data_IF_616540595636
#
_entry.id   IF_616540595636
#
_cell.length_a   1.000
_cell.length_b   1.000
_cell.length_c   1.000
_cell.angle_alpha   90.00
_cell.angle_beta   90.00
_cell.angle_gamma   90.00
#
_symmetry.space_group_name_H-M   'P 1'
#
loop_
_entity.id
_entity.type
_entity.pdbx_description
1 polymer ?
#
# COMPACT_ATOMS: atom_id res chain seq x y z
N UNK A 1 10.95 -6.17 -14.99
CA UNK A 1 11.88 -6.44 -15.23
C UNK A 1 11.30 -8.41 -14.29
N UNK A 2 10.79 -7.98 -12.91
CA UNK A 2 10.42 -8.87 -12.31
C UNK A 2 9.20 -9.18 -12.87
N UNK A 3 8.71 -10.41 -12.25
CA UNK A 3 7.31 -11.15 -13.19
C UNK A 3 5.88 -10.17 -12.48
N UNK A 4 5.90 -9.66 -11.48
CA UNK A 4 4.75 -8.86 -11.38
C UNK A 4 4.82 -7.59 -12.30
N UNK A 5 5.79 -6.45 -12.27
CA UNK A 5 5.77 -5.98 -13.39
C UNK A 5 5.59 -6.08 -14.67
N UNK A 6 6.36 -7.14 -14.90
CA UNK A 6 5.94 -7.90 -16.57
C UNK A 6 4.72 -8.09 -16.36
N UNK A 7 4.06 -8.74 -15.60
CA UNK A 7 2.54 -8.54 -15.56
C UNK A 7 1.59 -7.78 -15.71
N UNK A 8 2.01 -6.80 -15.02
CA UNK A 8 0.95 -5.46 -15.08
C UNK A 8 1.87 -4.41 -16.41
N UNK A 9 2.88 -4.29 -16.75
CA UNK A 9 3.44 -4.46 -18.20
C UNK A 9 2.24 -5.03 -19.60
N UNK A 10 1.94 -6.11 -19.44
CA UNK A 10 1.29 -6.46 -20.48
C UNK A 10 -0.43 -6.17 -20.19
N UNK A 11 -0.58 -5.50 -19.10
CA UNK A 11 -2.21 -4.96 -19.12
C UNK A 11 -2.15 -3.45 -19.26
N UNK A 12 -0.48 -3.05 -19.37
CA UNK A 12 -0.90 -1.09 -19.27
C UNK A 12 -1.08 -0.68 -18.12
N UNK A 13 -0.81 -1.13 -16.67
CA UNK A 13 -1.96 -0.65 -15.66
C UNK A 13 -0.46 -0.35 -14.77
N UNK A 14 -0.97 0.64 -13.64
CA UNK A 14 0.54 0.79 -12.63
C UNK A 14 -0.07 -0.38 -11.26
N UNK A 15 1.33 -0.30 -10.84
CA UNK A 15 1.59 -0.79 -9.87
C UNK A 15 0.46 -0.91 -9.09
N UNK A 16 -0.31 -2.20 -8.24
CA UNK A 16 -1.26 -1.81 -7.15
C UNK A 16 -0.43 -1.61 -5.65
N UNK A 17 1.08 -2.69 -5.93
CA UNK A 17 1.85 -2.48 -4.65
C UNK A 17 3.11 -2.15 -4.84
N UNK A 18 4.16 -2.19 -3.72
CA UNK A 18 5.33 -1.38 -4.09
C UNK A 18 6.37 -2.80 -4.11
N UNK A 19 5.99 -3.62 -3.61
CA UNK A 19 6.48 -4.59 -3.88
C UNK A 19 5.78 -6.39 -4.33
N UNK A 20 4.46 -5.81 -5.06
CA UNK A 20 3.67 -7.09 -4.87
C UNK A 20 2.70 -6.56 -6.01
N UNK A 21 3.19 -5.91 -7.36
CA UNK A 21 2.81 -5.02 -8.06
C UNK A 21 1.51 -5.37 -8.56
N UNK A 22 1.26 -7.09 -9.31
CA UNK A 22 0.51 -7.69 -9.60
C UNK A 22 -0.57 -8.65 -8.45
N UNK A 23 -0.77 -8.10 -7.26
CA UNK A 23 -1.51 -8.84 -6.14
C UNK A 23 -2.75 -8.34 -6.54
N UNK A 24 -3.50 -7.81 -7.24
CA UNK A 24 -4.55 -7.58 -7.50
C UNK A 24 -5.13 -8.45 -8.31
N UNK A 25 -4.36 -9.48 -9.38
CA UNK A 25 -5.04 -9.98 -10.34
C UNK A 25 -5.04 -12.00 -10.14
N UNK A 26 -5.95 -12.86 -10.48
CA UNK A 26 -6.23 -13.61 -9.61
C UNK A 26 -4.73 -14.86 -11.12
N UNK A 27 -4.50 -16.12 -10.34
CA UNK A 27 -3.86 -16.51 -11.89
C UNK A 27 -4.75 -16.84 -13.16
N UNK A 28 -5.62 -17.48 -12.76
CA UNK A 28 -6.58 -17.37 -14.49
C UNK A 28 -6.53 -16.01 -15.14
N UNK A 29 -6.49 -14.79 -14.75
CA UNK A 29 -6.26 -13.26 -15.44
C UNK A 29 -4.76 -13.62 -15.79
N UNK A 30 -4.22 -13.59 -15.16
CA UNK A 30 -2.57 -13.88 -15.77
C UNK A 30 -2.36 -15.08 -16.45
N UNK A 31 -2.45 -16.29 -16.67
CA UNK A 31 -3.08 -17.39 -17.86
C UNK A 31 -3.24 -16.91 -19.11
N UNK A 32 -4.28 -15.77 -18.62
CA UNK A 32 -5.18 -15.52 -19.94
C UNK A 32 -4.71 -13.97 -20.81
N UNK A 33 -3.98 -13.22 -19.99
CA UNK A 33 -2.82 -12.41 -20.58
C UNK A 33 -1.80 -13.14 -21.03
N UNK A 34 -1.09 -14.38 -20.86
CA UNK A 34 0.10 -14.88 -21.43
C UNK A 34 -0.31 -16.00 -22.83
N UNK A 35 -1.59 -15.95 -22.61
CA UNK A 35 -2.11 -16.53 -23.96
C UNK A 35 -2.36 -15.75 -24.89
N UNK A 36 -2.84 -14.09 -24.25
CA UNK A 36 -3.12 -13.34 -25.15
C UNK A 36 -2.25 -12.91 -25.80
N UNK A 37 -0.98 -12.60 -25.15
CA UNK A 37 0.25 -11.43 -25.60
C UNK A 37 1.37 -12.99 -26.14
N UNK A 38 1.66 -14.14 -25.41
CA UNK A 38 2.60 -14.93 -26.01
C UNK A 38 2.24 -15.91 -27.08
N UNK A 39 1.23 -15.46 -28.75
CA UNK A 39 1.10 -16.13 -29.29
C UNK A 39 1.81 -16.75 -30.51
N UNK A 40 2.84 -16.23 -30.22
CA UNK A 40 4.15 -17.37 -30.65
C UNK A 40 4.43 -18.56 -30.26
N UNK A 41 3.60 -18.98 -29.25
CA UNK A 41 3.88 -20.11 -28.09
C UNK A 41 2.59 -21.33 -28.53
N UNK A 42 3.15 -22.61 -28.34
CA UNK A 42 2.00 -23.27 -28.45
C UNK A 42 0.93 -23.15 -28.00
N UNK A 43 -0.36 -22.87 -28.46
CA UNK A 43 -1.75 -22.33 -27.85
C UNK A 43 -2.21 -23.71 -26.88
N UNK A 44 -2.06 -24.78 -27.27
CA UNK A 44 -2.43 -25.75 -26.34
C UNK A 44 -1.44 -25.98 -24.95
N UNK A 45 -0.09 -25.00 -25.12
CA UNK A 45 0.61 -25.33 -23.25
C UNK A 45 -0.22 -25.29 -22.35
N UNK A 46 0.48 -26.09 -21.04
CA UNK A 46 -0.05 -25.92 -19.96
C UNK A 46 0.46 -25.10 -18.88
N UNK A 47 -0.78 -24.27 -18.91
CA UNK A 47 -0.51 -23.12 -17.68
C UNK A 47 -0.84 -22.89 -16.80
N UNK A 48 -1.69 -23.86 -16.42
CA UNK A 48 -2.43 -24.31 -14.76
C UNK A 48 -1.57 -24.61 -13.77
N UNK A 49 -0.07 -24.43 -13.80
CA UNK A 49 0.46 -24.24 -12.32
C UNK A 49 1.51 -23.00 -12.96
N UNK A 50 1.54 -22.54 -11.16
CA UNK A 50 2.71 -21.34 -11.34
C UNK A 50 3.53 -21.69 -11.61
N UNK A 51 4.17 -22.82 -11.50
CA UNK A 51 5.77 -22.90 -12.25
C UNK A 51 6.16 -23.06 -13.74
N UNK A 52 4.91 -23.11 -14.43
CA UNK A 52 5.03 -23.31 -15.93
C UNK A 52 4.48 -22.00 -16.23
N UNK A 53 3.61 -20.81 -15.53
CA UNK A 53 3.88 -19.70 -15.86
C UNK A 53 5.07 -18.81 -15.85
N UNK A 54 5.68 -18.61 -14.43
CA UNK A 54 6.87 -18.40 -13.98
C UNK A 54 7.48 -18.81 -15.26
N UNK A 55 8.16 -19.92 -15.52
CA UNK A 55 8.76 -20.66 -16.63
C UNK A 55 8.88 -19.89 -18.08
N UNK A 56 7.84 -19.84 -18.48
CA UNK A 56 7.17 -18.95 -19.76
C UNK A 56 7.57 -17.27 -19.58
N UNK A 57 7.38 -16.52 -18.66
CA UNK A 57 7.79 -15.28 -18.43
C UNK A 57 9.88 -15.51 -18.67
N UNK A 58 10.17 -16.38 -17.59
CA UNK A 58 11.36 -16.24 -18.01
C UNK A 58 12.27 -16.17 -19.13
N UNK A 59 11.64 -17.33 -19.89
CA UNK A 59 12.13 -17.69 -21.35
C UNK A 59 12.27 -16.46 -21.93
N UNK A 60 10.77 -16.14 -22.09
CA UNK A 60 10.57 -14.55 -22.65
C UNK A 60 11.83 -13.54 -21.89
N UNK A 61 11.75 -12.75 -20.69
CA UNK A 61 12.52 -12.18 -20.49
C UNK A 61 14.21 -12.55 -20.56
N UNK A 62 14.54 -13.74 -20.28
CA UNK A 62 15.85 -14.03 -19.96
C UNK A 62 16.81 -13.44 -22.13
N UNK A 63 16.15 -13.83 -22.91
CA UNK A 63 16.22 -13.34 -24.51
C UNK A 63 16.40 -11.98 -24.65
N UNK A 64 15.80 -11.25 -24.24
CA UNK A 64 15.73 -9.20 -23.33
C UNK A 64 16.79 -9.20 -22.81
N UNK A 65 17.41 -9.56 -21.93
CA UNK A 65 18.48 -9.48 -21.12
C UNK A 65 19.55 -9.98 -21.71
N UNK A 66 19.74 -10.79 -22.42
CA UNK A 66 21.05 -10.91 -23.24
C UNK A 66 20.59 -10.04 -24.29
N UNK A 67 20.33 -9.74 -24.86
CA UNK A 67 20.42 -8.63 -26.62
C UNK A 67 19.98 -6.91 -25.53
N UNK A 68 20.04 -6.69 -24.33
CA UNK A 68 20.09 -5.16 -24.21
C UNK A 68 21.46 -4.76 -24.02
N UNK A 69 21.91 -3.94 -24.47
CA UNK A 69 23.27 -3.96 -24.36
C UNK A 69 23.15 -2.55 -23.57
N UNK A 70 22.23 -1.94 -22.10
CA UNK A 70 21.80 -1.19 -21.29
C UNK A 70 21.23 -1.93 -20.42
N UNK A 71 21.70 -1.58 -18.97
CA UNK A 71 20.82 -2.18 -18.05
C UNK A 71 20.26 -0.81 -17.69
N UNK A 72 19.30 -0.87 -17.31
CA UNK A 72 18.77 0.06 -15.93
C UNK A 72 18.42 -0.68 -15.10
N UNK A 73 18.06 -0.37 -13.43
CA UNK A 73 18.03 -0.37 -12.64
C UNK A 73 17.47 0.84 -11.49
N UNK A 74 16.57 0.23 -10.04
CA UNK A 74 16.55 1.53 -9.40
C UNK A 74 17.72 1.05 -8.31
N UNK A 75 17.54 1.58 -6.96
CA UNK A 75 18.34 1.45 -5.86
C UNK A 75 17.30 1.32 -5.09
N UNK A 76 17.89 -0.01 -3.73
CA UNK A 76 17.14 0.27 -2.32
C UNK A 76 17.85 1.26 -1.72
N UNK A 77 19.05 1.36 -1.66
CA UNK A 77 20.12 2.22 -0.88
C UNK A 77 21.39 2.36 -1.67
N UNK A 78 21.65 3.79 -1.51
CA UNK A 78 23.13 4.38 -1.71
C UNK A 78 24.31 4.16 -1.02
N UNK A 79 25.18 3.81 -0.83
CA UNK A 79 25.79 3.78 0.45
C UNK A 79 27.38 4.95 -0.37
N UNK A 80 26.67 6.18 0.98
CA UNK A 80 28.19 6.93 0.43
C UNK A 80 29.47 6.65 0.97
N UNK A 81 29.85 5.84 1.85
CA UNK A 81 31.07 5.46 2.31
C UNK A 81 32.07 4.93 1.13
N UNK A 82 31.08 4.34 0.22
CA UNK A 82 31.67 3.14 -0.62
C UNK A 82 31.79 3.42 -2.01
N UNK A 83 30.51 4.39 -2.03
CA UNK A 83 29.90 4.73 -3.61
C UNK A 83 28.95 3.31 -4.24
N UNK A 84 29.08 2.87 -3.51
CA UNK A 84 27.83 1.84 -3.97
C UNK A 84 26.46 1.73 -4.26
N UNK A 85 26.15 1.08 -5.42
CA UNK A 85 24.43 1.18 -5.24
C UNK A 85 23.74 -0.41 -4.03
N UNK A 86 22.89 -0.20 -3.73
CA UNK A 86 22.30 -1.52 -3.32
C UNK A 86 20.77 -1.83 -3.90
N UNK A 87 20.47 -2.99 -4.46
CA UNK A 87 19.61 -3.67 -5.22
C UNK A 87 19.13 -4.57 -4.49
N UNK A 88 17.98 -5.08 -4.11
CA UNK A 88 17.27 -6.18 -3.40
C UNK A 88 16.44 -6.92 -4.17
N UNK A 89 16.31 -8.10 -4.63
CA UNK A 89 15.12 -8.77 -5.23
C UNK A 89 15.11 -10.53 -4.99
N UNK A 90 14.06 -10.84 -5.64
CA UNK A 90 13.48 -12.20 -5.00
C UNK A 90 13.84 -13.57 -5.98
N UNK A 91 14.20 -12.66 -7.17
CA UNK A 91 14.13 -13.24 -8.78
C UNK A 91 15.06 -13.06 -9.51
N UNK A 92 16.02 -12.67 -9.04
CA UNK A 92 17.65 -12.17 -9.32
C UNK A 92 17.63 -11.42 -11.00
N UNK A 93 16.47 -10.86 -11.59
CA UNK A 93 16.30 -9.95 -12.52
C UNK A 93 17.06 -8.60 -12.30
N UNK A 94 17.61 -8.19 -11.25
CA UNK A 94 18.47 -7.05 -10.70
C UNK A 94 19.81 -7.75 -11.49
N UNK A 95 20.26 -8.65 -10.65
CA UNK A 95 21.74 -8.70 -11.59
C UNK A 95 21.77 -8.94 -12.91
N UNK A 96 21.11 -9.94 -13.46
CA UNK A 96 21.07 -10.11 -14.83
C UNK A 96 20.85 -8.74 -15.87
N UNK A 97 20.21 -8.03 -14.62
CA UNK A 97 19.78 -6.68 -15.83
C UNK A 97 21.16 -5.89 -15.42
N UNK A 98 22.03 -5.96 -14.34
CA UNK A 98 23.33 -4.94 -13.52
C UNK A 98 24.01 -5.69 -14.89
N UNK A 99 24.44 -6.99 -14.99
CA UNK A 99 25.59 -8.02 -15.29
C UNK A 99 25.79 -7.94 -16.84
N UNK A 100 24.86 -7.97 -17.43
CA UNK A 100 24.84 -8.77 -19.00
C UNK A 100 24.90 -7.90 -20.31
N UNK A 101 24.28 -6.53 -19.76
CA UNK A 101 24.62 -5.60 -20.41
C UNK A 101 26.31 -4.80 -20.56
N UNK A 102 26.02 -3.98 -21.56
CA UNK A 102 27.76 -3.48 -21.30
C UNK A 102 27.54 -1.93 -20.33
N UNK A 103 26.47 -1.23 -20.28
CA UNK A 103 26.39 -0.11 -19.42
C UNK A 103 25.52 -0.53 -18.12
N UNK A 104 25.67 -0.08 -17.17
CA UNK A 104 24.70 0.13 -16.00
C UNK A 104 24.57 1.38 -15.72
N UNK A 105 23.10 1.24 -15.49
CA UNK A 105 22.33 2.98 -15.15
C UNK A 105 21.80 2.87 -13.86
N UNK A 106 21.76 3.49 -12.82
CA UNK A 106 21.47 3.06 -11.79
C UNK A 106 20.65 4.56 -11.30
N UNK A 107 18.96 4.41 -11.66
CA UNK A 107 18.36 5.49 -11.66
C UNK A 107 17.24 5.52 -9.87
N UNK A 108 18.20 6.49 -8.62
CA UNK A 108 17.44 6.25 -7.89
C UNK A 108 17.84 7.71 -6.99
N UNK A 109 16.76 7.88 -6.59
CA UNK A 109 16.11 9.26 -5.65
C UNK A 109 17.18 9.46 -4.37
N UNK A 110 17.18 10.87 -4.19
CA UNK A 110 18.01 11.47 -3.00
C UNK A 110 18.00 10.60 -1.57
N UNK A 111 16.85 10.72 -1.38
CA UNK A 111 16.39 9.68 0.02
C UNK A 111 17.04 8.16 0.02
N UNK A 112 17.75 7.45 -1.02
CA UNK A 112 18.23 6.22 -0.77
C UNK A 112 19.44 6.22 -0.22
N UNK A 113 20.14 7.38 -0.13
CA UNK A 113 21.41 7.51 0.53
C UNK A 113 21.65 6.98 2.22
N UNK A 114 22.78 6.47 2.18
CA UNK A 114 22.77 5.70 3.82
C UNK A 114 24.29 5.98 3.28
N UNK A 115 24.87 6.66 4.73
CA UNK A 115 26.07 6.99 5.50
C UNK A 115 26.86 5.40 5.03
N UNK A 116 26.78 4.42 5.44
CA UNK A 116 27.63 3.06 6.01
C UNK A 116 26.97 2.04 5.42
N UNK A 117 28.18 1.18 5.19
CA UNK A 117 27.81 -0.70 4.88
C UNK A 117 27.07 -1.07 5.59
N UNK A 118 27.06 -0.55 7.55
CA UNK A 118 26.63 -1.07 8.51
C UNK A 118 25.73 -0.64 8.70
N UNK A 119 24.94 0.64 8.39
CA UNK A 119 23.71 1.29 8.40
C UNK A 119 23.17 -0.04 7.34
N UNK A 120 23.31 0.00 6.43
CA UNK A 120 22.27 -0.49 5.24
C UNK A 120 22.40 -2.01 5.49
N UNK A 121 23.60 -3.03 6.25
CA UNK A 121 23.41 -4.33 6.95
C UNK A 121 22.19 -4.28 7.84
N UNK A 122 22.31 -3.30 8.53
CA UNK A 122 21.28 -3.20 9.69
C UNK A 122 19.74 -3.07 8.96
N UNK A 123 19.38 -2.14 7.91
CA UNK A 123 18.21 -1.64 7.24
C UNK A 123 17.80 -2.58 6.85
N UNK A 124 18.85 -3.53 5.98
CA UNK A 124 18.13 -4.99 5.02
C UNK A 124 17.89 -5.61 6.25
N UNK A 125 18.32 -6.37 7.17
CA UNK A 125 17.72 -6.98 7.76
C UNK A 125 16.05 -6.46 8.55
N UNK A 126 15.65 -5.38 8.64
CA UNK A 126 14.58 -5.02 9.12
C UNK A 126 13.37 -4.90 7.91
N UNK A 127 14.24 -4.67 6.69
CA UNK A 127 13.72 -4.36 4.82
C UNK A 127 12.63 -5.85 4.92
N UNK A 128 13.32 -6.66 4.70
CA UNK A 128 12.98 -8.13 4.17
C UNK A 128 11.55 -8.59 6.04
N UNK A 129 12.31 -8.39 6.96
CA UNK A 129 11.71 -8.77 7.84
C UNK A 129 9.73 -8.36 7.71
N UNK A 130 9.81 -6.58 7.99
CA UNK A 130 8.86 -5.91 7.60
C UNK A 130 7.88 -5.86 6.43
N UNK A 131 8.59 -6.43 5.24
CA UNK A 131 7.76 -6.44 4.53
C UNK A 131 7.22 -7.84 3.92
N UNK A 132 7.64 -8.55 3.78
CA UNK A 132 7.47 -10.24 3.61
C UNK A 132 7.39 -10.96 5.24
N UNK A 133 7.84 -10.58 5.91
CA UNK A 133 8.16 -11.81 7.13
C UNK A 133 9.52 -12.54 7.03
N UNK A 134 10.57 -12.10 5.46
CA UNK A 134 11.25 -12.99 5.61
C UNK A 134 12.38 -12.56 6.48
N UNK A 135 13.63 -13.41 6.38
CA UNK A 135 14.94 -13.44 7.34
C UNK A 135 15.61 -12.29 6.57
N UNK A 136 15.95 -12.42 5.15
CA UNK A 136 16.36 -11.44 4.00
C UNK A 136 15.59 -11.93 2.71
N UNK A 137 16.12 -11.05 1.71
CA UNK A 137 15.76 -11.35 0.44
C UNK A 137 16.66 -12.31 -0.06
N UNK A 138 16.65 -12.92 -0.92
CA UNK A 138 16.76 -13.70 -1.81
C UNK A 138 18.38 -13.40 -2.65
N UNK A 139 18.61 -12.38 -3.25
CA UNK A 139 19.35 -11.58 -3.30
C UNK A 139 19.56 -10.22 -2.86
N UNK A 140 21.03 -9.31 -2.63
CA UNK A 140 21.37 -8.40 -2.03
C UNK A 140 22.75 -7.90 -2.53
N UNK A 141 22.54 -7.06 -3.92
CA UNK A 141 23.52 -7.11 -4.32
C UNK A 141 24.10 -5.53 -4.72
N UNK A 142 25.45 -5.80 -4.11
CA UNK A 142 25.93 -4.34 -4.35
C UNK A 142 26.79 -4.50 -5.26
N UNK A 143 26.40 -2.95 -5.89
CA UNK A 143 27.07 -2.55 -7.41
C UNK A 143 28.18 -1.48 -7.30
N UNK A 144 29.62 -1.55 -7.15
CA UNK A 144 30.41 -0.88 -6.95
C UNK A 144 31.45 -0.56 -8.29
N UNK A 145 31.02 0.43 -9.03
CA UNK A 145 31.51 1.13 -10.68
C UNK A 145 31.01 -0.11 -11.44
N UNK A 146 32.24 0.16 -12.56
CA UNK A 146 32.11 -0.93 -13.69
C UNK A 146 33.26 -1.94 -13.37
N UNK A 147 33.18 -3.00 -14.13
CA UNK A 147 33.66 -4.07 -14.25
C UNK A 147 35.71 -3.87 -14.14
N UNK A 148 36.41 -4.43 -13.51
CA UNK A 148 37.91 -4.33 -13.82
C UNK A 148 38.42 -4.94 -14.67
N UNK A 149 40.01 -5.15 -15.10
CA UNK A 149 40.28 -5.19 -16.35
C UNK A 149 40.51 -7.02 -15.56
N UNK A 150 40.55 -7.27 -14.38
CA UNK A 150 40.63 -8.97 -13.38
C UNK A 150 39.06 -9.82 -13.59
N UNK A 151 37.96 -8.78 -13.34
CA UNK A 151 36.96 -9.18 -13.28
C UNK A 151 35.98 -10.05 -14.89
N UNK A 152 35.76 -11.42 -14.53
CA UNK A 152 35.21 -11.77 -15.63
C UNK A 152 34.03 -11.80 -16.41
N UNK A 153 33.33 -10.73 -15.93
CA UNK A 153 31.83 -10.36 -16.71
C UNK A 153 31.49 -8.77 -15.48
N UNK A 154 30.51 -8.53 -16.31
CA UNK A 154 29.84 -6.75 -15.76
C UNK A 154 30.16 -5.97 -16.59
N UNK A 155 28.94 -5.22 -16.48
CA UNK A 155 29.09 -3.42 -17.29
C UNK A 155 30.83 -2.61 -17.43
N UNK A 156 30.73 -2.48 -19.08
CA UNK A 156 31.85 -1.69 -19.08
C UNK A 156 31.91 0.14 -18.96
N UNK A 157 30.05 0.22 -18.65
CA UNK A 157 29.89 1.80 -17.78
C UNK A 157 29.37 1.68 -17.10
N UNK A 158 29.03 2.28 -15.67
CA UNK A 158 28.34 2.53 -14.66
C UNK A 158 28.25 4.10 -14.36
N UNK A 159 26.84 4.43 -14.56
CA UNK A 159 26.44 5.65 -14.49
C UNK A 159 25.54 5.42 -12.88
N UNK A 160 25.56 6.64 -12.47
CA UNK A 160 24.00 6.57 -11.52
C UNK A 160 23.66 8.50 -11.28
N UNK A 161 22.30 8.06 -11.54
CA UNK A 161 21.33 9.39 -11.85
C UNK A 161 20.66 9.44 -10.36
N UNK A 162 20.94 10.59 -9.71
CA UNK A 162 20.46 11.15 -8.59
C UNK A 162 19.40 11.91 -8.97
N UNK A 163 18.01 11.31 -8.85
CA UNK A 163 16.59 12.49 -8.69
C UNK A 163 16.36 12.71 -7.66
N UNK A 164 15.93 14.31 -7.51
CA UNK A 164 15.39 14.83 -6.35
C UNK A 164 13.60 14.78 -6.50
N UNK A 165 13.62 15.02 -7.71
CA UNK A 165 12.03 15.79 -8.04
C UNK A 165 10.89 15.75 -6.74
N UNK A 166 11.36 17.00 -6.24
CA UNK A 166 11.05 17.71 -4.98
C UNK A 166 11.52 17.18 -3.28
N UNK A 167 11.80 16.02 -3.63
CA UNK A 167 12.02 15.78 -2.08
C UNK A 167 13.17 16.57 -0.88
N UNK A 168 14.22 17.01 -1.71
CA UNK A 168 14.81 17.88 -0.54
C UNK A 168 13.78 19.72 -0.74
N UNK A 169 13.20 19.20 -0.70
CA UNK A 169 11.94 20.30 -0.32
C UNK A 169 11.18 20.23 1.14
N UNK A 170 11.25 18.99 1.54
CA UNK A 170 10.61 18.36 2.37
C UNK A 170 12.04 18.47 3.77
N UNK A 171 12.98 18.39 3.30
CA UNK A 171 14.32 18.71 4.34
C UNK A 171 13.81 19.62 5.25
N UNK A 172 13.75 19.57 6.69
CA UNK A 172 13.96 20.89 7.34
C UNK A 172 12.53 21.06 7.71
N UNK A 173 11.69 20.47 7.15
CA UNK A 173 10.13 20.35 7.33
C UNK A 173 9.14 19.47 8.11
N UNK A 174 7.86 19.38 8.35
CA UNK A 174 7.06 18.73 9.20
C UNK A 174 7.44 16.99 8.35
N UNK A 175 7.62 17.20 7.19
CA UNK A 175 7.26 16.05 6.10
C UNK A 175 8.69 15.19 6.08
N UNK A 176 10.08 16.09 6.92
CA UNK A 176 11.20 15.00 6.56
C UNK A 176 11.60 13.85 6.87
N UNK A 177 11.14 13.09 8.13
CA UNK A 177 11.21 11.94 8.38
C UNK A 177 10.64 10.48 7.08
N UNK A 178 9.78 11.40 6.26
CA UNK A 178 9.04 10.76 5.25
C UNK A 178 10.29 10.40 4.22
N UNK A 179 11.41 10.81 4.05
CA UNK A 179 12.60 10.79 3.14
C UNK A 179 13.51 9.54 4.24
N UNK A 180 13.02 8.72 5.28
CA UNK A 180 13.31 7.48 5.85
C UNK A 180 13.26 6.87 5.41
N UNK A 181 12.07 6.45 4.39
CA UNK A 181 11.54 5.86 4.12
C UNK A 181 12.31 3.94 2.97
N UNK A 182 12.30 3.20 3.33
CA UNK A 182 12.79 1.93 2.83
C UNK A 182 11.82 1.51 2.10
N UNK A 183 10.88 1.66 2.20
CA UNK A 183 9.76 1.27 0.88
C UNK A 183 9.75 -0.32 1.05
N UNK A 184 9.41 -0.59 2.92
CA UNK A 184 9.09 -2.17 2.83
C UNK A 184 7.83 -2.30 2.46
N UNK A 185 6.53 -1.30 2.77
CA UNK A 185 5.41 -1.66 2.44
C UNK A 185 4.25 -2.41 3.61
N UNK A 186 4.87 -2.02 4.41
CA UNK A 186 4.37 -2.41 6.34
C UNK A 186 3.36 -1.74 6.68
N UNK A 187 3.36 -0.65 6.17
CA UNK A 187 2.50 0.54 6.01
C UNK A 187 0.97 0.15 5.66
N UNK A 188 1.37 -0.05 4.24
CA UNK A 188 0.26 -0.79 3.55
C UNK A 188 -0.66 -1.94 3.75
N UNK A 189 0.21 -3.06 4.19
CA UNK A 189 0.02 -4.40 4.89
C UNK A 189 -0.51 -4.23 6.21
N UNK A 190 -0.84 -3.26 6.71
CA UNK A 190 -1.28 -3.06 7.83
C UNK A 190 -2.55 -1.72 7.95
N UNK A 191 -2.70 -1.14 6.76
CA UNK A 191 -3.92 -0.04 6.36
C UNK A 191 -5.38 -0.53 5.76
N UNK A 192 -6.21 -0.59 6.81
CA UNK A 192 -7.35 -0.87 6.33
C UNK A 192 -8.07 -0.25 5.30
N UNK A 193 -7.72 1.28 5.14
CA UNK A 193 -8.23 1.60 3.79
C UNK A 193 -7.82 0.86 2.56
N UNK A 194 -6.39 0.90 2.94
CA UNK A 194 -5.47 0.14 1.78
C UNK A 194 -6.45 -1.02 1.20
N UNK A 195 -6.69 -2.09 2.63
CA UNK A 195 -6.70 -3.52 2.19
C UNK A 195 -8.48 -3.29 1.51
N UNK A 196 -9.54 -1.98 1.68
CA UNK A 196 -10.72 -2.15 1.56
C UNK A 196 -10.59 -1.48 -0.09
N UNK A 197 -9.80 -0.95 -0.19
CA UNK A 197 -10.02 -0.26 -1.90
C UNK A 197 -8.82 -0.69 -2.81
N UNK A 198 -7.90 -0.77 -2.36
CA UNK A 198 -6.86 -1.73 -3.21
C UNK A 198 -5.81 -0.30 -3.60
N UNK A 199 -4.35 -0.26 -4.68
CA UNK A 199 -3.92 0.34 -4.72
C UNK A 199 -3.99 1.59 -5.33
N UNK A 200 -4.41 0.99 -6.78
CA UNK A 200 -5.13 1.55 -7.99
C UNK A 200 -5.76 3.11 -7.54
N UNK A 201 -6.66 2.78 -6.86
CA UNK A 201 -7.63 4.06 -5.78
C UNK A 201 -6.62 5.08 -5.54
N UNK A 202 -5.34 5.07 -5.09
CA UNK A 202 -4.44 6.33 -4.48
C UNK A 202 -4.28 7.10 -5.72
N UNK A 203 -4.18 6.43 -6.71
CA UNK A 203 -4.00 7.59 -8.54
C UNK A 203 -2.86 8.02 -8.60
N UNK A 204 -1.20 6.77 -7.91
CA UNK A 204 -0.36 6.99 -7.55
C UNK A 204 1.00 5.81 -7.98
N UNK A 205 2.13 6.16 -8.31
CA UNK A 205 2.86 4.46 -8.32
C UNK A 205 3.22 4.60 -7.05
N UNK A 206 2.94 5.43 -5.77
CA UNK A 206 3.02 5.06 -4.26
C UNK A 206 2.07 5.48 -4.05
N UNK A 207 1.62 3.94 -3.49
CA UNK A 207 0.25 3.48 -3.05
C UNK A 207 0.22 3.79 -1.39
N UNK A 208 -1.25 3.58 -0.86
CA UNK A 208 -0.82 3.48 0.61
C UNK A 208 -0.57 4.65 1.21
N UNK A 209 -0.38 4.23 2.91
CA UNK A 209 -0.59 5.52 3.48
C UNK A 209 1.44 6.10 3.26
N UNK A 210 1.96 5.83 3.17
CA UNK A 210 3.12 6.62 2.40
C UNK A 210 3.17 7.36 1.23
N UNK A 211 2.36 6.87 0.61
CA UNK A 211 2.10 7.68 -0.77
C UNK A 211 1.07 8.56 -0.48
N UNK A 212 -0.14 8.74 0.74
CA UNK A 212 -0.84 9.69 0.60
C UNK A 212 0.06 11.06 1.57
N UNK A 213 1.35 10.53 1.90
CA UNK A 213 2.36 11.71 2.72
C UNK A 213 3.31 11.94 1.58
N UNK A 214 3.64 11.24 0.51
CA UNK A 214 4.85 11.46 -0.29
C UNK A 214 4.27 12.17 -1.89
N UNK A 215 3.04 11.63 -2.29
CA UNK A 215 2.19 12.38 -3.30
C UNK A 215 2.23 13.84 -3.52
N UNK A 216 1.48 14.28 -2.33
CA UNK A 216 1.05 15.62 -2.45
C UNK A 216 2.51 16.31 -2.70
N UNK A 217 3.38 16.34 -1.47
CA UNK A 217 5.06 16.51 -1.85
C UNK A 217 5.45 16.75 -3.35
N UNK A 218 5.56 15.37 -4.28
CA UNK A 218 6.04 15.12 -5.38
C UNK A 218 5.30 16.31 -6.29
N UNK A 219 3.56 16.12 -6.18
CA UNK A 219 2.96 16.67 -7.45
C UNK A 219 1.73 17.66 -6.85
N UNK A 220 1.64 18.19 -5.64
CA UNK A 220 1.11 19.05 -5.40
C UNK A 220 0.04 18.72 -4.42
N UNK A 221 -0.20 19.38 -3.55
CA UNK A 221 -1.79 19.04 -2.15
C UNK A 221 -3.41 19.61 -3.36
N UNK A 222 -2.59 20.09 -4.32
CA UNK A 222 -3.99 20.75 -5.29
C UNK A 222 -4.74 19.61 -6.06
N UNK A 223 -3.93 18.48 -6.43
CA UNK A 223 -3.95 17.25 -6.64
C UNK A 223 -4.18 16.10 -6.32
N UNK A 224 -3.77 16.03 -5.16
CA UNK A 224 -3.50 15.04 -4.19
C UNK A 224 -4.25 15.05 -3.00
N UNK A 225 -4.57 16.16 -2.52
CA UNK A 225 -5.32 16.10 -0.85
C UNK A 225 -6.07 15.79 -1.00
N UNK A 226 -6.79 14.99 -1.58
CA UNK A 226 -7.69 13.72 -1.26
C UNK A 226 -7.38 12.86 -0.34
N UNK A 227 -6.04 11.98 -1.14
CA UNK A 227 -4.90 11.29 -0.47
C UNK A 227 -4.87 11.25 0.83
N UNK A 228 -4.21 12.24 1.73
CA UNK A 228 -4.67 12.75 3.32
C UNK A 228 -5.94 12.39 3.84
N UNK A 229 -6.60 13.15 3.40
CA UNK A 229 -8.26 12.68 3.72
C UNK A 229 -8.99 11.41 3.66
N UNK A 230 -8.10 10.94 2.83
CA UNK A 230 -9.27 9.10 2.77
C UNK A 230 -8.65 8.04 4.28
N UNK A 231 -7.65 8.70 4.68
CA UNK A 231 -7.31 8.09 6.02
C UNK A 231 -7.87 8.32 7.04
N UNK A 232 -7.99 6.94 7.96
CA UNK A 232 -8.67 7.01 8.90
C UNK A 232 -7.96 7.24 10.59
N UNK A 233 -7.02 7.44 10.10
CA UNK A 233 -5.40 8.19 11.48
C UNK A 233 -5.76 6.86 12.40
N UNK A 234 -6.08 5.56 12.10
CA UNK A 234 -6.14 4.61 13.01
C UNK A 234 -4.40 4.15 14.04
N UNK A 235 -3.59 4.49 13.10
CA UNK A 235 -2.20 5.33 13.67
C UNK A 235 -1.15 3.89 13.55
N UNK A 236 -2.23 2.83 13.04
CA UNK A 236 -1.49 1.15 12.47
C UNK A 236 -0.27 1.39 11.48
N UNK A 237 0.02 2.44 10.68
CA UNK A 237 1.30 2.23 9.74
C UNK A 237 2.36 2.79 10.43
N UNK A 238 2.33 3.98 11.81
CA UNK A 238 3.17 4.26 12.20
C UNK A 238 3.61 3.58 13.13
N UNK A 239 2.90 2.52 14.07
CA UNK A 239 3.03 1.79 14.67
C UNK A 239 3.84 0.28 14.54
N UNK A 240 3.87 0.12 12.65
CA UNK A 240 4.71 -0.91 12.18
C UNK A 240 5.61 -0.42 11.40
N UNK A 241 5.73 1.21 11.36
CA UNK A 241 6.67 1.16 10.90
C UNK A 241 8.14 1.24 11.33
N UNK A 242 8.69 0.47 10.67
CA UNK A 242 10.34 0.29 11.26
C UNK A 242 11.56 1.91 11.10
N UNK A 243 11.17 2.41 10.36
CA UNK A 243 12.02 3.47 10.26
C UNK A 243 11.28 4.41 11.43
N UNK A 244 10.30 4.32 11.96
CA UNK A 244 9.56 5.45 12.71
C UNK A 244 8.61 6.61 12.34
N UNK A 245 7.93 5.99 11.11
CA UNK A 245 7.86 7.86 10.12
C UNK A 245 6.32 7.85 10.72
N UNK A 246 6.36 9.24 10.96
CA UNK A 246 5.20 9.62 11.87
C UNK A 246 3.93 9.89 10.56
N UNK A 247 3.51 9.04 9.84
CA UNK A 247 2.84 9.11 8.50
C UNK A 247 1.65 9.98 9.23
N UNK A 248 0.45 9.60 10.12
CA UNK A 248 -0.53 10.18 10.67
C UNK A 248 -0.34 11.72 10.84
N UNK A 249 0.67 11.95 11.58
CA UNK A 249 0.91 13.22 12.45
C UNK A 249 1.35 13.86 10.37
N UNK A 250 1.84 13.26 9.76
CA UNK A 250 2.44 14.15 8.68
C UNK A 250 1.14 14.38 7.67
N UNK A 251 0.25 13.28 7.43
CA UNK A 251 -1.33 13.33 6.39
C UNK A 251 -2.13 14.31 7.67
N UNK A 252 -1.86 14.93 8.41
CA UNK A 252 -2.46 16.10 9.00
C UNK A 252 -2.15 17.42 8.98
N UNK A 253 -0.98 17.44 9.04
CA UNK A 253 -0.15 18.88 8.13
C UNK A 253 -0.52 18.66 6.99
N UNK A 254 -0.79 18.06 5.78
CA UNK A 254 -1.24 17.98 4.67
C UNK A 254 -3.05 18.49 4.80
N UNK A 255 -3.63 17.90 5.38
CA UNK A 255 -5.02 18.55 5.64
C UNK A 255 -4.66 19.83 6.35
N UNK A 256 -4.24 20.03 7.16
CA UNK A 256 -3.77 21.56 7.79
C UNK A 256 -3.65 22.37 6.49
N UNK A 257 -2.44 22.14 5.66
CA UNK A 257 -1.73 23.10 4.40
C UNK A 257 -3.54 23.37 3.18
N UNK A 258 -3.66 22.04 2.71
CA UNK A 258 -5.28 22.23 1.90
C UNK A 258 -6.04 23.03 2.67
N UNK A 259 -6.53 22.94 3.46
CA UNK A 259 -7.26 23.88 4.84
C UNK A 259 -6.94 25.44 4.31
N UNK A 260 -5.42 25.66 4.67
CA UNK A 260 -5.17 26.97 4.79
C UNK A 260 -5.39 27.91 3.34
N UNK A 261 -4.76 26.88 2.35
CA UNK A 261 -5.01 27.15 1.06
C UNK A 261 -6.33 27.01 0.26
N UNK A 262 -7.21 26.75 0.74
CA UNK A 262 -8.73 27.33 1.01
C UNK A 262 -9.08 26.04 -0.69
N UNK A 263 -8.11 24.66 -0.39
CA UNK A 263 -8.26 23.61 -1.52
C UNK A 263 -9.30 22.77 -1.66
N UNK A 264 -9.96 22.81 -0.32
CA UNK A 264 -11.50 22.00 -0.15
C UNK A 264 -12.73 22.81 -0.98
N UNK A 265 -13.47 21.50 -1.39
CA UNK A 265 -14.73 22.08 -2.13
C UNK A 265 -15.29 22.79 -0.78
N UNK A 266 -16.17 23.91 -1.39
CA UNK A 266 -16.44 25.18 -0.84
C UNK A 266 -17.77 24.47 0.14
N UNK A 267 -18.75 23.56 -0.42
CA UNK A 267 -19.59 23.46 -0.22
C UNK A 267 -19.12 22.19 1.60
N UNK A 268 -18.02 21.63 1.72
CA UNK A 268 -17.89 20.53 2.34
C UNK A 268 -16.98 21.72 3.08
N UNK A 269 -16.49 23.20 3.20
CA UNK A 269 -15.95 23.81 3.71
C UNK A 269 -16.87 24.48 4.64
N UNK A 270 -18.17 25.20 3.86
CA UNK A 270 -19.06 25.63 4.38
C UNK A 270 -20.06 24.93 5.73
N UNK A 271 -20.40 23.65 5.47
CA UNK A 271 -20.98 22.50 5.59
C UNK A 271 -20.29 21.92 7.13
N UNK A 272 -18.65 21.87 7.13
CA UNK A 272 -18.03 21.78 8.82
C UNK A 272 -17.79 23.33 8.90
N UNK A 273 -17.87 24.62 8.47
CA UNK A 273 -18.01 25.76 9.52
C UNK A 273 -19.56 26.10 10.20
N UNK A 274 -20.66 25.54 9.44
CA UNK A 274 -21.79 25.70 10.09
C UNK A 274 -21.70 24.73 11.48
N UNK A 275 -21.30 23.14 10.91
CA UNK A 275 -21.14 22.52 11.93
C UNK A 275 -20.66 22.58 13.35
N UNK A 276 -19.22 23.36 13.11
CA UNK A 276 -18.39 23.86 14.07
C UNK A 276 -18.65 25.20 14.65
N UNK A 277 -19.49 25.88 14.23
CA UNK A 277 -20.49 27.10 14.48
C UNK A 277 -21.48 26.52 15.56
N UNK A 278 -22.45 25.48 15.65
CA UNK A 278 -23.32 24.36 16.05
C UNK A 278 -22.97 23.84 17.16
N UNK A 279 -21.63 23.17 16.89
CA UNK A 279 -21.29 21.82 17.71
C UNK A 279 -20.45 22.69 19.12
N UNK A 280 -19.52 23.90 18.82
CA UNK A 280 -19.11 24.35 19.60
C UNK A 280 -19.97 25.42 20.45
N UNK A 281 -21.76 25.45 20.29
CA UNK A 281 -22.73 25.64 21.44
C UNK A 281 -23.61 24.62 21.55
N UNK A 282 -23.50 24.07 22.68
CA UNK A 282 -23.99 23.10 23.45
C UNK A 282 -25.30 23.06 23.53
N UNK A 283 -26.01 24.23 23.69
CA UNK A 283 -27.16 24.30 24.15
C UNK A 283 -28.51 24.40 22.13
N UNK A 284 -27.79 25.54 21.81
CA UNK A 284 -28.10 24.89 20.12
C UNK A 284 -28.02 23.36 19.28
N UNK A 285 -26.81 22.97 19.58
CA UNK A 285 -26.30 21.66 19.41
C UNK A 285 -27.45 20.90 19.40
N UNK A 286 -27.48 20.63 21.03
CA UNK A 286 -28.48 19.66 21.53
C UNK A 286 -30.00 20.14 20.87
N UNK A 287 -30.29 21.31 20.96
CA UNK A 287 -31.93 21.36 20.22
C UNK A 287 -32.19 20.98 18.84
N UNK A 288 -31.15 21.44 18.08
CA UNK A 288 -31.04 21.01 16.73
C UNK A 288 -31.57 19.55 16.91
N UNK A 289 -30.42 18.46 17.05
CA UNK A 289 -30.34 17.35 16.81
C UNK A 289 -31.59 16.49 17.93
N UNK A 290 -31.79 17.07 18.80
CA UNK A 290 -32.84 16.59 19.45
C UNK A 290 -34.30 16.38 19.15
N UNK A 291 -34.52 17.45 17.91
CA UNK A 291 -35.44 17.77 16.89
C UNK A 291 -35.28 16.57 15.37
N UNK A 292 -34.01 16.96 15.03
CA UNK A 292 -33.74 16.52 13.53
C UNK A 292 -33.14 15.16 13.66
N UNK A 293 -32.92 14.28 14.70
CA UNK A 293 -32.99 12.60 14.62
C UNK A 293 -34.06 11.89 14.79
N UNK A 294 -35.23 12.37 15.72
CA UNK A 294 -36.22 11.75 15.03
C UNK A 294 -37.12 11.95 14.08
N UNK A 295 -36.93 13.05 13.47
CA UNK A 295 -37.28 13.51 11.92
C UNK A 295 -37.01 12.43 11.12
N UNK A 296 -35.42 12.57 11.15
CA UNK A 296 -34.76 11.84 10.37
C UNK A 296 -34.97 10.31 10.24
N UNK A 297 -35.12 9.86 11.57
CA UNK A 297 -35.72 8.12 12.05
C UNK A 297 -36.94 7.96 11.33
N UNK A 298 -37.73 9.16 11.41
CA UNK A 298 -39.18 8.48 11.16
C UNK A 298 -39.09 8.93 9.50
N UNK A 299 -38.87 9.42 8.52
CA UNK A 299 -38.22 9.93 6.95
C UNK A 299 -38.11 8.37 6.53
N UNK A 300 -36.59 7.63 7.45
CA UNK A 300 -36.11 6.44 6.88
C UNK A 300 -37.29 5.46 6.79
N UNK A 301 -38.58 5.35 7.82
CA UNK A 301 -39.59 4.39 7.50
C UNK A 301 -39.31 2.90 7.93
N UNK A 302 -39.93 1.92 7.59
CA UNK A 302 -39.51 0.29 8.49
C UNK A 302 -38.21 0.07 7.67
N UNK A 303 -37.52 0.40 6.57
CA UNK A 303 -36.16 0.32 5.87
C UNK A 303 -35.08 0.61 7.01
N UNK A 304 -35.36 1.48 7.58
CA UNK A 304 -33.89 2.26 8.36
C UNK A 304 -33.16 2.38 7.74
N UNK A 305 -32.97 2.92 6.66
CA UNK A 305 -31.89 2.96 5.52
C UNK A 305 -32.13 4.14 4.67
N UNK A 306 -31.09 5.01 4.33
CA UNK A 306 -31.76 5.67 3.01
C UNK A 306 -30.73 5.40 1.48
N UNK A 307 -31.77 5.04 0.52
CA UNK A 307 -30.82 4.20 -0.92
C UNK A 307 -30.53 6.24 -1.28
N UNK A 308 -31.29 7.49 -0.78
CA UNK A 308 -30.98 8.80 -1.20
C UNK A 308 -31.15 9.59 -0.45
N UNK A 309 -30.31 10.70 0.08
CA UNK A 309 -30.27 11.60 1.14
C UNK A 309 -30.02 12.52 0.31
N UNK A 310 -30.48 14.02 0.21
CA UNK A 310 -29.60 15.17 -0.69
C UNK A 310 -28.44 15.52 0.48
N UNK A 311 -27.77 15.72 -0.60
CA UNK A 311 -26.27 16.40 0.30
C UNK A 311 -25.54 15.06 0.58
N UNK A 312 -25.93 14.30 0.22
CA UNK A 312 -24.98 12.42 0.92
C UNK A 312 -25.20 11.83 -0.35
N UNK A 313 -25.69 12.67 -1.52
CA UNK A 313 -25.40 12.00 -2.63
C UNK A 313 -24.11 11.22 -3.55
N UNK A 314 -22.65 11.78 -2.81
CA UNK A 314 -21.50 10.96 -3.21
C UNK A 314 -21.90 9.67 -2.32
N UNK A 315 -22.25 9.17 -1.03
CA UNK A 315 -22.49 7.66 -0.54
C UNK A 315 -23.67 7.44 -0.97
N UNK A 316 -24.63 7.77 -0.90
CA UNK A 316 -25.83 7.41 -1.33
C UNK A 316 -25.92 6.70 -2.71
N UNK A 317 -24.89 6.72 -3.59
CA UNK A 317 -24.87 6.59 -5.01
C UNK A 317 -24.46 4.99 -5.23
N UNK A 318 -23.53 4.63 -3.90
CA UNK A 318 -22.59 3.62 -3.78
C UNK A 318 -22.74 2.91 -2.41
N UNK A 319 -23.73 3.11 -1.22
CA UNK A 319 -24.24 2.61 -0.11
C UNK A 319 -25.06 3.39 0.11
N UNK A 320 -25.82 2.29 0.59
CA UNK A 320 -27.14 2.74 1.56
C UNK A 320 -26.62 3.75 2.83
N UNK A 321 -27.45 4.47 3.63
CA UNK A 321 -27.06 5.51 4.67
C UNK A 321 -27.88 5.02 5.78
N UNK A 322 -27.50 4.47 6.93
CA UNK A 322 -28.26 4.07 7.76
C UNK A 322 -29.03 5.32 8.82
N UNK A 323 -30.53 4.89 8.98
CA UNK A 323 -31.36 6.01 9.34
C UNK A 323 -30.84 6.06 11.27
N UNK A 324 -30.94 7.36 12.04
CA UNK A 324 -31.06 7.18 13.59
C UNK A 324 -31.70 6.64 13.97
N UNK A 325 -31.42 6.37 15.17
CA UNK A 325 -32.12 5.66 16.13
C UNK A 325 -33.05 6.33 16.63
N UNK A 326 -33.37 7.59 16.58
CA UNK A 326 -34.54 8.62 16.66
C UNK A 326 -34.15 9.28 17.76
N UNK A 327 -34.00 9.09 18.94
CA UNK A 327 -33.46 9.81 20.00
C UNK A 327 -32.02 9.56 20.46
N UNK A 328 -31.71 10.83 20.67
CA UNK A 328 -30.14 10.82 21.15
C UNK A 328 -29.79 10.26 22.36
N UNK A 329 -28.33 9.78 22.38
CA UNK A 329 -27.77 9.61 23.72
C UNK A 329 -28.30 10.42 25.20
N UNK A 330 -28.66 11.83 24.95
CA UNK A 330 -28.78 12.38 26.21
C UNK A 330 -30.23 12.72 26.41
N UNK A 331 -31.28 12.10 25.59
CA UNK A 331 -32.69 11.94 25.60
C UNK A 331 -32.94 10.96 26.37
N UNK A 332 -32.26 9.99 25.78
CA UNK A 332 -32.10 8.42 26.61
C UNK A 332 -31.96 8.29 27.97
N UNK A 333 -30.52 9.22 28.28
CA UNK A 333 -30.03 9.55 29.61
C UNK A 333 -31.26 10.23 30.58
N UNK A 334 -31.41 11.51 30.14
CA UNK A 334 -32.80 12.37 30.74
C UNK A 334 -33.82 11.44 30.69
N UNK A 335 -34.55 10.66 30.65
CA UNK A 335 -35.76 9.79 30.21
C UNK A 335 -35.61 8.49 31.50
N UNK A 336 -33.82 8.58 32.17
CA UNK A 336 -34.15 7.25 32.78
C UNK A 336 -33.71 5.83 31.97
N UNK A 337 -33.53 5.99 30.96
CA UNK A 337 -33.36 4.55 29.85
C UNK A 337 -31.80 4.72 29.90
N UNK A 338 -31.49 4.00 31.27
CA UNK A 338 -30.02 3.33 31.20
C UNK A 338 -29.36 2.86 30.36
N UNK A 339 -28.46 2.57 29.89
CA UNK A 339 -28.18 0.95 28.69
C UNK A 339 -27.86 0.28 30.03
N UNK A 340 -28.51 -1.30 29.57
CA UNK A 340 -28.58 -2.60 30.23
C UNK A 340 -26.93 -2.39 30.51
N UNK A 341 -26.24 -2.61 31.05
CA UNK A 341 -24.69 -2.76 31.64
C UNK A 341 -24.72 -4.21 32.10
N UNK A 342 -23.74 -5.14 31.48
CA UNK A 342 -22.98 -6.41 32.29
C UNK A 342 -22.52 -6.32 33.54
N UNK A 343 -22.74 -7.33 34.22
CA UNK A 343 -21.57 -7.23 35.42
C UNK A 343 -20.35 -6.62 35.28
N UNK A 344 -19.99 -7.28 34.05
CA UNK A 344 -18.19 -6.72 34.05
C UNK A 344 -18.49 -4.99 33.21
N UNK A 345 -19.20 -4.62 33.43
CA UNK A 345 -19.00 -2.72 32.71
C UNK A 345 -19.49 -2.48 31.38
N UNK A 346 -19.77 -3.83 30.49
CA UNK A 346 -20.11 -3.86 28.90
C UNK A 346 -21.43 -3.27 28.80
N UNK A 347 -21.50 -2.41 28.43
CA UNK A 347 -22.84 -1.53 27.41
C UNK A 347 -23.58 -2.75 26.78
N UNK A 348 -24.67 -3.90 26.78
CA UNK A 348 -25.66 -4.84 26.20
C UNK A 348 -25.88 -3.86 24.87
N UNK A 349 -26.17 -4.68 23.85
CA UNK A 349 -27.27 -3.77 22.68
C UNK A 349 -28.11 -3.78 22.79
N UNK A 350 -29.00 -2.74 23.07
CA UNK A 350 -30.46 -3.10 22.83
C UNK A 350 -30.98 -4.26 21.91
N UNK A 351 -31.47 -4.89 22.14
CA UNK A 351 -32.50 -6.11 21.69
C UNK A 351 -32.57 -6.37 20.47
N UNK A 352 -31.96 -5.83 19.47
CA UNK A 352 -32.20 -6.17 17.89
C UNK A 352 -31.00 -6.76 16.98
N UNK A 353 -31.18 -7.90 16.12
CA UNK A 353 -30.87 -8.65 15.24
C UNK A 353 -29.75 -9.44 15.31
N UNK A 354 -29.61 -10.75 15.56
CA UNK A 354 -28.59 -12.13 15.47
C UNK A 354 -27.79 -11.74 14.19
N UNK A 355 -27.93 -11.29 13.28
CA UNK A 355 -27.43 -10.84 11.93
C UNK A 355 -25.50 -10.22 12.54
N UNK A 356 -25.92 -9.26 12.79
CA UNK A 356 -24.73 -8.43 13.71
C UNK A 356 -23.43 -9.28 14.11
N UNK A 357 -23.70 -9.81 14.69
CA UNK A 357 -22.92 -10.75 15.84
C UNK A 357 -22.65 -11.97 15.23
N UNK A 358 -23.09 -12.45 14.14
CA UNK A 358 -23.44 -13.78 13.35
C UNK A 358 -22.28 -12.92 12.13
N UNK A 359 -22.41 -12.21 11.74
CA UNK A 359 -21.70 -11.43 10.73
C UNK A 359 -20.12 -10.85 11.23
N UNK A 360 -20.10 -10.78 12.24
CA UNK A 360 -18.45 -10.17 13.10
C UNK A 360 -18.01 -11.32 13.68
N UNK A 361 -18.83 -12.53 13.47
CA UNK A 361 -17.70 -13.94 13.87
C UNK A 361 -17.82 -14.34 13.13
N UNK A 362 -18.72 -14.73 11.62
CA UNK A 362 -18.39 -15.25 10.41
C UNK A 362 -16.88 -14.18 9.65
N UNK A 363 -16.72 -12.68 10.09
CA UNK A 363 -15.96 -12.28 9.21
C UNK A 363 -14.16 -12.53 10.19
N UNK A 364 -14.49 -12.55 11.63
CA UNK A 364 -13.38 -13.13 12.47
C UNK A 364 -12.88 -14.30 11.77
N UNK A 365 -13.87 -15.08 11.37
CA UNK A 365 -13.46 -16.66 11.26
C UNK A 365 -12.68 -16.49 9.59
N UNK A 366 -13.64 -16.07 8.89
CA UNK A 366 -12.80 -15.31 7.23
C UNK A 366 -11.64 -14.78 7.75
N UNK A 367 -11.51 -14.17 8.86
CA UNK A 367 -9.92 -13.32 8.90
C UNK A 367 -8.81 -14.27 8.85
N UNK A 368 -9.36 -15.18 10.34
CA UNK A 368 -8.58 -16.01 10.93
C UNK A 368 -8.36 -17.19 9.46
N UNK A 369 -9.14 -17.63 8.79
CA UNK A 369 -8.93 -18.78 7.51
C UNK A 369 -8.01 -17.90 6.53
N UNK A 370 -8.20 -16.51 6.33
CA UNK A 370 -7.12 -15.74 5.67
C UNK A 370 -5.63 -15.78 5.96
N UNK A 371 -5.55 -15.45 7.10
CA UNK A 371 -4.37 -15.79 7.81
C UNK A 371 -3.47 -17.43 7.53
N UNK A 372 -4.30 -17.88 8.05
CA UNK A 372 -3.80 -19.36 7.82
C UNK A 372 -3.26 -19.74 6.30
N UNK A 373 -4.19 -19.27 5.48
CA UNK A 373 -4.22 -19.49 3.95
C UNK A 373 -2.40 -18.49 3.44
N UNK A 374 -2.81 -17.41 3.88
CA UNK A 374 -1.23 -16.30 3.64
C UNK A 374 -0.11 -17.42 4.44
N UNK A 375 -0.46 -17.99 6.04
CA UNK A 375 0.81 -18.34 5.96
C UNK A 375 1.21 -19.55 5.53
N UNK A 376 0.01 -20.39 5.35
CA UNK A 376 0.57 -21.59 4.28
C UNK A 376 0.93 -21.40 2.93
N UNK A 377 0.16 -20.29 1.94
CA UNK A 377 1.13 -20.17 0.75
C UNK A 377 2.80 -19.62 1.58
N UNK A 378 3.19 -18.96 2.00
CA UNK A 378 4.64 -18.54 2.35
C UNK A 378 5.45 -19.55 2.67
N UNK A 379 4.89 -20.42 3.59
CA UNK A 379 5.63 -21.95 4.03
C UNK A 379 5.90 -22.31 2.59
N UNK A 380 4.59 -22.60 1.54
CA UNK A 380 4.42 -23.18 0.36
C UNK A 380 5.84 -22.79 -0.80
N UNK A 381 6.38 -21.45 -0.82
CA UNK A 381 6.78 -20.80 -1.65
C UNK A 381 8.09 -20.38 -0.79
N UNK A 382 8.53 -20.53 0.53
CA UNK A 382 9.91 -21.01 1.05
C UNK A 382 10.64 -22.24 0.54
N UNK A 383 9.21 -22.97 1.12
CA UNK A 383 9.60 -24.63 0.26
C UNK A 383 9.79 -24.70 -0.98
N UNK A 384 9.31 -24.49 -2.07
CA UNK A 384 9.32 -24.20 -3.42
C UNK A 384 10.94 -23.86 -3.70
N UNK A 385 11.51 -22.20 -3.06
CA UNK A 385 12.52 -21.88 -3.63
C UNK A 385 13.65 -22.93 -2.95
N UNK A 386 13.85 -23.35 -1.52
CA UNK A 386 14.46 -24.58 -1.02
C UNK A 386 14.77 -25.73 -2.21
N UNK A 387 13.69 -26.35 -2.33
CA UNK A 387 14.04 -27.04 -3.15
C UNK A 387 14.94 -26.90 -4.86
N UNK A 388 14.21 -25.28 -5.05
CA UNK A 388 14.96 -25.09 -6.15
C UNK A 388 16.88 -24.77 -6.45
N UNK A 389 16.86 -24.56 -5.27
CA UNK A 389 18.21 -24.58 -4.86
C UNK A 389 19.00 -25.47 -4.25
N UNK A 390 18.33 -26.38 -3.83
CA UNK A 390 19.21 -27.92 -3.89
C UNK A 390 19.48 -29.11 -5.16
N UNK A 391 18.19 -28.15 -6.16
CA UNK A 391 18.54 -29.20 -7.68
C UNK A 391 19.99 -29.10 -8.39
N UNK A 392 21.16 -28.18 -7.93
CA UNK A 392 22.00 -28.22 -8.93
C UNK A 392 23.21 -28.80 -8.49
N UNK A 393 23.28 -29.87 -7.94
CA UNK A 393 23.83 -30.64 -7.56
C UNK A 393 23.62 -32.04 -7.50
N UNK A 394 23.75 -32.27 -8.72
CA UNK A 394 23.87 -33.89 -9.43
C UNK A 394 24.09 -33.96 -10.71
N UNK A 395 25.46 -33.52 -11.44
CA UNK A 395 25.96 -34.22 -12.67
C UNK A 395 27.46 -34.22 -12.59
N UNK A 396 28.01 -34.91 -12.25
CA UNK A 396 29.49 -35.00 -12.48
C UNK A 396 29.62 -35.97 -12.84
#
# INVERSE_FOLDING_TARGET
>A
TDLGEYIIQLRGEHPSHIIAPAVHLTREQVEADFRRVHTHLDPLRNLTEPVTLLSEARTILRQKYAEADIGVTGANFLIAETGSSVIVTNEGNGDLTQLLGKCHVVFASIEKMVPTLEDTAQILRVLARSATGQESTVYATFSTGPKRAADVDGPEEYHVILLDNGRSAMLGTEFEDMLRCIRCGACMNHCPVYHAVGGHTYGSVYPGPMGAVLTPGLSGIDKAGNLPNASTFCGRCEAVCPMHIPLPKMMRHWREKEFEQHLQPKVARSGLGVWAFTARRPALYRTLVSFGMPILSAMAGAKRRFAALPLAGGWTKWRDLPAPEGRTFLQQVRQGERPAVSARGTVLPKARLPIAAAKAAAARAAAAEALDAATTAAKAAATAAAAATSGTGASA
#
